data_IF_893811392641
#
_entry.id   IF_893811392641
#
_cell.length_a   1.000
_cell.length_b   1.000
_cell.length_c   1.000
_cell.angle_alpha   90.00
_cell.angle_beta   90.00
_cell.angle_gamma   90.00
#
_symmetry.space_group_name_H-M   'P 1'
#
loop_
_entity.id
_entity.type
_entity.pdbx_description
1 polymer ?
#
# COMPACT_ATOMS: atom_id res chain seq x y z
N UNK A 1 -6.34 27.10 14.36
CA UNK A 1 -6.79 26.87 13.04
C UNK A 1 -7.48 25.44 12.71
N UNK A 2 -8.50 24.47 12.96
CA UNK A 2 -8.74 23.63 12.56
C UNK A 2 -8.56 23.24 10.96
N UNK A 3 -7.96 22.11 10.73
CA UNK A 3 -8.35 21.53 9.44
C UNK A 3 -9.59 21.41 8.37
N UNK A 4 -10.01 21.47 7.11
CA UNK A 4 -11.14 21.89 6.56
C UNK A 4 -11.58 20.31 6.65
N UNK A 5 -13.08 20.43 6.86
CA UNK A 5 -14.03 19.22 7.51
C UNK A 5 -13.85 17.87 6.71
N UNK A 6 -13.23 17.95 5.35
CA UNK A 6 -13.18 17.12 4.11
C UNK A 6 -11.07 16.53 4.74
N UNK A 7 -10.40 17.26 5.17
CA UNK A 7 -9.35 16.22 5.44
C UNK A 7 -9.48 15.79 6.92
N UNK A 8 -10.45 16.24 8.23
CA UNK A 8 -10.89 15.68 9.47
C UNK A 8 -11.47 14.20 8.95
N UNK A 9 -12.54 14.25 8.19
CA UNK A 9 -13.12 12.99 7.89
C UNK A 9 -12.55 12.05 7.11
N UNK A 10 -11.58 12.46 6.03
CA UNK A 10 -10.70 11.54 5.51
C UNK A 10 -9.63 11.07 6.87
N UNK A 11 -9.45 11.46 7.77
CA UNK A 11 -8.64 11.18 9.12
C UNK A 11 -9.47 9.98 9.54
N UNK A 12 -10.58 10.31 10.13
CA UNK A 12 -11.03 9.52 10.44
C UNK A 12 -11.70 8.17 10.01
N UNK A 13 -11.90 8.11 8.61
CA UNK A 13 -11.96 7.13 8.00
C UNK A 13 -10.67 6.17 8.21
N UNK A 14 -9.69 6.92 7.44
CA UNK A 14 -8.12 5.99 7.51
C UNK A 14 -7.92 5.31 8.51
N UNK A 15 -8.29 6.05 10.24
CA UNK A 15 -8.25 5.47 11.85
C UNK A 15 -9.52 4.57 11.19
N UNK A 16 -10.52 4.58 11.49
CA UNK A 16 -11.35 3.44 11.30
C UNK A 16 -11.44 2.77 10.13
N UNK A 17 -10.68 2.03 9.32
CA UNK A 17 -10.43 1.33 8.25
C UNK A 17 -9.17 0.63 8.75
N UNK A 18 -7.95 1.33 9.05
CA UNK A 18 -7.01 0.71 9.96
C UNK A 18 -7.28 -0.19 11.32
N UNK A 19 -8.37 0.75 11.74
CA UNK A 19 -8.40 -0.20 13.32
C UNK A 19 -9.89 -1.77 12.52
N UNK A 20 -10.70 -1.47 11.71
CA UNK A 20 -11.14 -2.37 11.27
C UNK A 20 -10.51 -3.73 11.10
N UNK A 21 -8.92 -3.24 9.90
CA UNK A 21 -8.57 -4.21 9.40
C UNK A 21 -7.24 -5.12 10.69
N UNK A 22 -6.97 -3.90 11.29
CA UNK A 22 -6.43 -4.84 12.44
C UNK A 22 -6.96 -6.15 13.65
N UNK A 23 -8.20 -5.73 13.68
CA UNK A 23 -9.49 -6.98 14.10
C UNK A 23 -9.50 -8.04 13.54
N UNK A 24 -9.12 -8.20 11.99
CA UNK A 24 -8.81 -9.59 11.07
C UNK A 24 -7.38 -9.81 11.07
N UNK A 25 -6.30 -9.31 11.77
CA UNK A 25 -4.84 -9.91 12.38
C UNK A 25 -3.83 -8.85 11.31
N UNK A 26 -2.60 -9.12 12.00
CA UNK A 26 -1.79 -8.45 11.33
C UNK A 26 -1.61 -8.52 9.75
N UNK A 27 -2.03 -9.64 8.85
CA UNK A 27 -1.92 -9.92 7.76
C UNK A 27 -3.04 -8.96 7.03
N UNK A 28 -4.13 -8.53 7.45
CA UNK A 28 -5.17 -8.24 6.67
C UNK A 28 -4.74 -6.29 6.74
N UNK A 29 -4.39 -5.98 8.11
CA UNK A 29 -3.71 -4.81 8.62
C UNK A 29 -2.81 -4.50 7.35
N UNK A 30 -1.63 -5.32 6.83
CA UNK A 30 0.06 -4.85 6.20
C UNK A 30 -1.45 -4.51 4.67
N UNK A 31 -1.91 -5.42 4.14
CA UNK A 31 -2.17 -5.13 3.55
C UNK A 31 -3.46 -4.06 3.18
N UNK A 32 -4.51 -3.34 4.24
CA UNK A 32 -4.69 -2.29 3.91
C UNK A 32 -4.09 -1.29 4.46
N UNK A 33 -2.78 -1.41 4.40
CA UNK A 33 -2.09 0.00 5.02
C UNK A 33 -1.43 0.01 3.07
N UNK A 34 -0.53 -1.04 2.65
CA UNK A 34 -0.33 -1.29 1.91
C UNK A 34 -1.20 -0.41 0.47
N UNK A 35 -2.58 -1.26 0.32
CA UNK A 35 -3.55 -0.68 -0.30
C UNK A 35 -3.81 0.79 -0.48
N UNK A 36 -4.27 1.34 1.11
CA UNK A 36 -4.58 2.49 1.06
C UNK A 36 -3.12 3.44 0.89
N UNK A 37 -1.95 2.97 0.83
CA UNK A 37 -0.84 4.09 0.53
C UNK A 37 -0.87 4.30 -0.49
N UNK A 38 -0.93 3.15 -1.80
CA UNK A 38 -0.81 3.27 -3.20
C UNK A 38 -1.72 3.81 -3.68
N UNK A 39 -2.84 3.89 -3.34
CA UNK A 39 -4.29 4.75 -3.13
C UNK A 39 -3.84 6.34 -3.37
N UNK A 40 -2.88 6.38 -2.62
CA UNK A 40 -2.72 8.16 -2.56
C UNK A 40 -1.08 8.85 -2.75
N UNK A 41 -0.31 7.49 -3.51
CA UNK A 41 0.89 8.06 -3.87
C UNK A 41 0.16 8.27 -5.68
N UNK A 42 0.96 9.56 -5.69
CA UNK A 42 1.03 10.14 -7.57
C UNK A 42 2.07 8.77 -8.10
N UNK A 43 1.54 8.29 -8.77
CA UNK A 43 2.02 6.71 -10.04
C UNK A 43 3.31 8.20 -11.25
N UNK A 44 3.62 7.43 -11.29
CA UNK A 44 4.88 8.05 -12.58
C UNK A 44 3.94 7.93 -13.99
N UNK A 45 4.60 8.45 -15.03
CA UNK A 45 3.72 8.43 -16.59
C UNK A 45 3.24 6.89 -17.30
N UNK A 46 3.83 5.55 -16.57
CA UNK A 46 3.46 4.51 -16.69
C UNK A 46 2.39 4.05 -15.52
N UNK A 47 1.82 5.03 -15.22
CA UNK A 47 0.78 4.14 -13.74
C UNK A 47 1.42 3.54 -12.57
N UNK A 48 2.61 3.39 -12.79
CA UNK A 48 3.48 2.59 -11.32
C UNK A 48 4.48 3.58 -10.07
N UNK A 49 4.45 2.93 -9.18
CA UNK A 49 4.97 3.25 -8.00
C UNK A 49 6.23 2.79 -7.49
N UNK A 50 7.41 3.49 -7.89
CA UNK A 50 8.67 2.78 -7.18
C UNK A 50 8.50 2.20 -5.84
N UNK A 51 9.19 1.14 -6.28
CA UNK A 51 8.94 -0.18 -4.91
C UNK A 51 10.08 0.88 -3.55
N UNK A 52 11.16 1.71 -3.88
CA UNK A 52 11.79 2.64 -3.20
C UNK A 52 10.65 3.31 -2.53
N UNK A 53 9.99 3.80 -3.33
CA UNK A 53 9.26 5.21 -2.84
C UNK A 53 8.11 4.66 -2.29
N UNK A 54 7.43 3.94 -2.67
CA UNK A 54 6.62 2.97 -1.13
C UNK A 54 7.64 2.73 0.34
N UNK A 55 8.23 2.00 -0.31
CA UNK A 55 9.20 1.46 1.24
C UNK A 55 9.65 2.97 2.26
N UNK A 56 9.82 4.26 1.41
CA UNK A 56 10.31 5.35 1.85
C UNK A 56 8.83 6.15 2.71
N UNK A 57 7.80 5.74 2.15
CA UNK A 57 6.51 6.09 2.83
C UNK A 57 6.25 5.41 3.96
N UNK A 58 6.54 3.74 3.34
CA UNK A 58 6.31 2.75 4.93
C UNK A 58 7.34 2.68 5.37
N UNK A 59 8.58 3.50 5.80
CA UNK A 59 9.40 3.04 6.46
C UNK A 59 8.99 2.16 7.78
N UNK A 60 8.11 2.44 8.25
CA UNK A 60 7.95 1.75 9.37
C UNK A 60 7.27 0.27 9.51
N UNK A 61 7.08 0.18 8.24
CA UNK A 61 6.81 -1.32 8.00
C UNK A 61 7.66 -2.27 7.45
N UNK A 62 7.58 -3.62 8.14
CA UNK A 62 9.08 -4.61 7.63
C UNK A 62 8.89 -4.56 5.98
N UNK A 63 9.91 -4.65 5.28
CA UNK A 63 10.02 -5.12 3.95
C UNK A 63 9.73 -6.16 3.93
N UNK A 64 10.84 -7.40 4.26
CA UNK A 64 10.19 -8.95 4.33
C UNK A 64 9.12 -9.27 4.85
N UNK A 65 9.34 -8.94 5.85
CA UNK A 65 8.12 -9.15 6.81
C UNK A 65 6.26 -8.91 6.76
N UNK A 66 6.22 -7.82 6.14
CA UNK A 66 4.76 -6.99 5.94
C UNK A 66 4.83 -6.52 4.44
N UNK A 67 5.43 -5.77 4.03
CA UNK A 67 5.34 -5.17 3.02
C UNK A 67 5.43 -5.73 1.32
N UNK A 68 6.76 -6.90 1.32
CA UNK A 68 6.31 -7.92 -0.02
C UNK A 68 5.13 -9.12 0.40
N UNK A 69 5.06 -9.36 1.82
CA UNK A 69 3.88 -10.82 1.66
C UNK A 69 2.97 -9.81 1.30
N UNK A 70 2.33 -8.76 1.49
CA UNK A 70 0.83 -8.14 1.93
C UNK A 70 1.19 -7.48 0.29
N UNK A 71 1.75 -7.20 -0.71
CA UNK A 71 2.09 -6.92 -2.16
C UNK A 71 2.07 -8.18 -2.68
N UNK A 72 2.27 -8.91 -2.32
CA UNK A 72 2.12 -10.60 -2.93
C UNK A 72 0.74 -10.96 -3.12
N UNK A 73 0.18 -10.87 -1.71
CA UNK A 73 -1.48 -11.31 -1.08
C UNK A 73 -2.38 -10.15 -2.31
N UNK A 74 -1.94 -8.73 -2.26
CA UNK A 74 -2.76 -8.15 -3.08
C UNK A 74 -2.57 -8.59 -4.69
N UNK A 75 -1.58 -8.85 -4.97
CA UNK A 75 -1.03 -9.02 -6.54
C UNK A 75 -1.91 -10.36 -7.00
N UNK A 76 -1.99 -11.45 -5.74
CA UNK A 76 -3.02 -12.56 -6.14
C UNK A 76 -4.63 -12.31 -6.30
N UNK A 77 -4.75 -11.18 -5.40
CA UNK A 77 -6.62 -10.78 -5.32
C UNK A 77 -6.57 -9.80 -6.47
N UNK A 78 -5.49 -9.53 -7.57
CA UNK A 78 -5.52 -8.63 -8.62
C UNK A 78 -5.74 -7.43 -8.54
N UNK A 79 -6.00 -7.03 -6.94
CA UNK A 79 -5.93 -5.60 -6.65
C UNK A 79 -4.28 -4.76 -7.41
N UNK A 80 -3.42 -4.94 -7.33
CA UNK A 80 -1.93 -4.60 -7.66
C UNK A 80 -1.65 -5.57 -8.84
N UNK A 81 -0.48 -5.33 -9.49
CA UNK A 81 -0.05 -5.48 -10.60
C UNK A 81 1.40 -5.23 -10.16
N UNK A 82 2.71 -6.69 -9.99
CA UNK A 82 3.98 -6.60 -9.34
C UNK A 82 5.01 -6.26 -10.51
N UNK A 83 5.22 -5.34 -11.32
CA UNK A 83 6.64 -5.78 -11.84
C UNK A 83 7.82 -5.58 -10.92
N UNK A 84 8.84 -6.78 -11.27
CA UNK A 84 10.20 -7.63 -10.93
C UNK A 84 11.37 -7.93 -11.52
N UNK A 85 12.32 -7.05 -11.11
CA UNK A 85 13.51 -7.07 -12.01
C UNK A 85 14.05 -8.64 -11.99
N UNK A 86 14.97 -8.73 -13.43
CA UNK A 86 15.03 -10.39 -13.03
C UNK A 86 16.02 -10.96 -12.70
N UNK A 87 16.73 -9.96 -12.78
CA UNK A 87 18.78 -10.03 -11.57
C UNK A 87 17.59 -10.02 -9.69
N UNK A 88 16.17 -9.58 -9.06
CA UNK A 88 16.51 -9.76 -8.01
C UNK A 88 14.44 -9.87 -7.55
N UNK A 89 14.26 -11.83 -8.41
CA UNK A 89 12.94 -11.52 -8.19
C UNK A 89 11.78 -11.87 -7.01
N UNK A 90 13.45 -11.75 -5.96
CA UNK A 90 12.19 -11.56 -4.37
C UNK A 90 11.97 -9.83 -4.22
N UNK A 91 12.45 -9.36 -5.12
CA UNK A 91 11.47 -7.91 -4.43
C UNK A 91 10.51 -7.64 -6.05
N UNK A 92 9.67 -6.33 -5.69
CA UNK A 92 9.32 -5.71 -6.18
C UNK A 92 10.27 -4.36 -7.00
N UNK A 93 9.94 -4.44 -7.68
CA UNK A 93 10.86 -3.18 -8.50
C UNK A 93 9.82 -1.94 -8.74
N UNK A 94 8.39 -1.88 -9.17
CA UNK A 94 7.47 -0.89 -9.07
C UNK A 94 6.10 -1.55 -9.56
N UNK A 95 5.03 -0.76 -8.43
CA UNK A 95 3.68 -1.71 -8.14
C UNK A 95 2.81 -0.97 -8.66
N UNK A 96 1.59 -1.25 -9.79
CA UNK A 96 0.42 -0.30 -10.56
C UNK A 96 -0.69 -0.85 -9.18
N UNK A 97 -1.07 0.07 -9.64
CA UNK A 97 -2.60 -0.13 -8.48
C UNK A 97 -3.36 -0.15 -9.66
N UNK A 98 -4.57 -1.40 -9.86
CA UNK A 98 -5.51 -1.97 -10.89
C UNK A 98 -6.95 -1.38 -9.62
N UNK A 99 -7.17 -1.43 -8.72
CA UNK A 99 -8.81 -1.05 -8.52
C UNK A 99 -8.31 -0.13 -7.52
N UNK A 100 -8.66 1.10 -7.60
CA UNK A 100 -8.63 2.17 -6.64
C UNK A 100 -9.30 2.21 -5.31
N UNK A 101 -9.50 2.44 -4.32
CA UNK A 101 -10.11 2.53 -2.79
C UNK A 101 -11.40 3.61 -3.44
#
# INVERSE_FOLDING_TARGET
MRADPAYQRASVYVANYAASLRKHGTEAYAEGVVHFALSRIRPDADGFVSFARLRDILCDVSVSGLLVPALDRLEKAGIVNIERIPEAPSLPNRVQLRIPL
#
